data_IF_767076390787
#
_entry.id   IF_767076390787
#
_cell.length_a   1.000
_cell.length_b   1.000
_cell.length_c   1.000
_cell.angle_alpha   90.00
_cell.angle_beta   90.00
_cell.angle_gamma   90.00
#
_symmetry.space_group_name_H-M   'P 1'
#
loop_
_entity.id
_entity.type
_entity.pdbx_description
1 polymer ?
#
# COMPACT_ATOMS: atom_id res chain seq x y z
N UNK A 1 -14.54 3.27 20.27
CA UNK A 1 -15.29 3.96 21.63
C UNK A 1 -14.88 5.13 21.60
N UNK A 2 -13.87 5.76 21.71
CA UNK A 2 -13.31 7.16 21.70
C UNK A 2 -14.07 8.61 21.15
N UNK A 3 -15.02 8.05 19.93
CA UNK A 3 -16.08 9.17 19.29
C UNK A 3 -17.72 8.96 20.37
N UNK A 4 -18.12 7.88 20.72
CA UNK A 4 -19.09 8.03 21.80
C UNK A 4 -19.06 8.46 23.40
N UNK A 5 -17.72 8.55 23.72
CA UNK A 5 -17.57 9.30 24.52
C UNK A 5 -16.77 10.83 24.31
N UNK A 6 -16.34 10.98 23.57
CA UNK A 6 -15.92 12.29 22.84
C UNK A 6 -16.95 13.22 22.35
N UNK A 7 -18.02 12.38 21.87
CA UNK A 7 -19.33 13.58 21.08
C UNK A 7 -20.64 13.81 21.74
N UNK A 8 -20.61 12.64 22.86
CA UNK A 8 -21.69 12.18 23.46
C UNK A 8 -21.59 11.62 24.58
N UNK A 9 -20.86 11.86 25.29
CA UNK A 9 -20.14 11.37 26.99
C UNK A 9 -20.84 10.15 27.25
N UNK A 10 -21.14 9.54 26.22
CA UNK A 10 -21.66 7.61 26.49
C UNK A 10 -20.28 6.91 26.93
N UNK A 11 -19.81 6.91 27.80
CA UNK A 11 -18.83 5.77 28.98
C UNK A 11 -19.38 4.22 28.50
N UNK A 12 -18.88 3.31 27.61
CA UNK A 12 -19.33 2.10 27.40
C UNK A 12 -18.42 0.82 26.87
N UNK A 13 -18.55 0.05 27.15
CA UNK A 13 -17.28 -0.79 26.78
C UNK A 13 -17.61 -1.66 25.47
N UNK A 14 -16.79 -1.88 25.19
CA UNK A 14 -16.79 -2.52 23.56
C UNK A 14 -17.54 -3.40 23.35
N UNK A 15 -17.32 -4.61 24.95
CA UNK A 15 -18.49 -6.15 24.90
C UNK A 15 -20.13 -5.36 24.92
N UNK A 16 -20.11 -3.97 26.03
CA UNK A 16 -21.49 -3.98 26.22
C UNK A 16 -22.52 -3.51 24.66
N UNK A 17 -21.53 -2.39 24.06
CA UNK A 17 -22.09 -2.17 22.81
C UNK A 17 -22.01 -3.18 22.08
N UNK A 18 -21.23 -4.27 21.44
CA UNK A 18 -21.73 -4.97 20.81
C UNK A 18 -22.99 -5.87 21.11
N UNK A 19 -22.91 -6.03 22.40
CA UNK A 19 -24.38 -7.00 22.89
C UNK A 19 -25.17 -5.99 22.72
N UNK A 20 -25.65 -4.56 23.01
CA UNK A 20 -27.01 -3.76 22.65
C UNK A 20 -27.11 -4.37 21.31
N UNK A 21 -25.76 -4.17 20.31
CA UNK A 21 -25.95 -3.85 18.91
C UNK A 21 -26.89 -5.02 18.29
N UNK A 22 -26.52 -6.47 18.96
CA UNK A 22 -27.24 -7.77 18.83
C UNK A 22 -28.55 -7.87 19.20
N UNK A 23 -29.10 -7.68 20.41
CA UNK A 23 -30.33 -7.06 21.24
C UNK A 23 -31.48 -6.56 20.18
N UNK A 24 -30.62 -5.22 19.41
CA UNK A 24 -31.32 -4.66 18.90
C UNK A 24 -31.43 -4.85 17.25
N UNK A 25 -30.75 -6.28 16.92
CA UNK A 25 -30.78 -6.80 15.66
C UNK A 25 -30.09 -5.81 14.55
N UNK A 26 -29.29 -4.52 14.96
CA UNK A 26 -28.69 -3.47 14.20
C UNK A 26 -27.59 -4.45 13.26
N UNK A 27 -27.67 -4.43 12.06
CA UNK A 27 -26.44 -4.68 11.61
C UNK A 27 -25.86 -3.72 10.79
N UNK A 28 -24.69 -3.67 10.49
CA UNK A 28 -23.82 -2.67 9.70
C UNK A 28 -24.53 -2.09 8.66
N UNK A 29 -25.32 -0.96 8.16
CA UNK A 29 -25.38 -0.90 7.01
C UNK A 29 -24.36 -0.30 6.03
N UNK A 30 -24.30 -1.44 4.80
CA UNK A 30 -23.37 -1.59 3.88
C UNK A 30 -23.39 -0.02 3.48
N UNK A 31 -22.90 1.08 3.60
CA UNK A 31 -23.19 2.38 3.23
C UNK A 31 -22.36 2.16 1.53
N UNK A 32 -23.31 2.36 0.31
CA UNK A 32 -22.50 2.23 -0.57
C UNK A 32 -23.73 1.71 -1.32
N UNK A 33 -24.60 2.42 -2.75
CA UNK A 33 -25.09 2.15 -3.70
C UNK A 33 -24.62 0.05 -4.20
N UNK A 34 -25.71 -0.63 -4.76
CA UNK A 34 -25.22 -1.85 -5.36
C UNK A 34 -25.28 -2.64 -4.02
N UNK A 35 -27.06 -3.25 -3.85
CA UNK A 35 -27.38 -3.80 -2.59
C UNK A 35 -27.59 -5.09 -3.60
N UNK A 36 -27.41 -5.46 -4.62
CA UNK A 36 -27.39 -6.84 -5.14
C UNK A 36 -26.37 -7.61 -4.93
N UNK A 37 -26.18 -8.42 -4.19
CA UNK A 37 -25.36 -10.06 -3.95
C UNK A 37 -25.25 -10.20 -5.38
N UNK A 38 -24.25 -10.02 -5.94
CA UNK A 38 -23.51 -10.65 -7.20
C UNK A 38 -24.17 -12.32 -7.38
N UNK A 39 -24.58 -12.43 -8.56
CA UNK A 39 -25.20 -13.84 -8.76
C UNK A 39 -23.84 -15.02 -8.79
N UNK A 40 -24.36 -16.13 -8.17
CA UNK A 40 -23.20 -17.19 -7.96
C UNK A 40 -22.87 -17.19 -9.22
N UNK A 41 -23.16 -17.32 -10.92
CA UNK A 41 -22.26 -17.41 -12.04
C UNK A 41 -21.71 -16.31 -12.37
N UNK A 42 -21.48 -15.15 -11.93
CA UNK A 42 -20.46 -13.92 -12.13
C UNK A 42 -19.73 -14.21 -11.17
N UNK A 43 -19.75 -14.81 -9.91
CA UNK A 43 -18.83 -14.99 -8.92
C UNK A 43 -17.89 -15.85 -9.38
N UNK A 44 -18.10 -17.40 -9.95
CA UNK A 44 -17.90 -18.22 -10.63
C UNK A 44 -16.94 -17.90 -11.59
N UNK A 45 -17.57 -17.29 -12.23
CA UNK A 45 -16.56 -16.59 -13.87
C UNK A 45 -15.76 -16.23 -13.32
N UNK A 46 -15.71 -14.99 -12.11
CA UNK A 46 -14.68 -13.77 -12.05
C UNK A 46 -13.65 -14.79 -11.42
N UNK A 47 -13.68 -15.93 -10.77
CA UNK A 47 -13.03 -16.30 -10.00
C UNK A 47 -11.84 -17.47 -10.81
N UNK A 48 -12.34 -17.81 -11.75
CA UNK A 48 -12.29 -18.47 -13.45
C UNK A 48 -10.93 -17.79 -13.90
N UNK A 49 -11.53 -16.34 -14.01
CA UNK A 49 -10.76 -15.44 -14.96
C UNK A 49 -9.57 -15.19 -13.97
N UNK A 50 -9.05 -15.01 -12.44
CA UNK A 50 -8.51 -14.56 -11.95
C UNK A 50 -7.33 -15.97 -11.05
N UNK A 51 -8.28 -17.10 -11.48
CA UNK A 51 -6.82 -17.87 -11.35
C UNK A 51 -6.39 -18.23 -12.39
N UNK A 52 -7.14 -18.02 -14.13
CA UNK A 52 -6.28 -18.06 -15.27
C UNK A 52 -5.32 -16.69 -15.62
N UNK A 53 -5.49 -15.58 -14.48
CA UNK A 53 -4.15 -14.78 -14.76
C UNK A 53 -3.36 -14.90 -13.48
N UNK A 54 -2.98 -13.55 -12.80
CA UNK A 54 -2.49 -13.39 -11.54
C UNK A 54 -2.59 -14.08 -10.34
N UNK A 55 -3.91 -14.49 -10.69
CA UNK A 55 -4.39 -14.96 -8.98
C UNK A 55 -4.67 -16.62 -8.75
N UNK A 56 -3.58 -17.19 -9.81
CA UNK A 56 -3.68 -18.57 -9.53
C UNK A 56 -2.89 -19.55 -8.31
N UNK A 57 -1.97 -18.62 -7.63
CA UNK A 57 -1.31 -18.88 -6.29
C UNK A 57 -1.64 -17.92 -4.99
N UNK A 58 -3.12 -17.29 -5.57
CA UNK A 58 -3.72 -16.15 -3.85
C UNK A 58 -4.30 -17.03 -3.08
N UNK A 59 -4.38 -16.94 -1.75
CA UNK A 59 -5.14 -17.36 -0.67
C UNK A 59 -6.75 -16.75 -1.00
N UNK A 60 -7.58 -17.88 -0.32
CA UNK A 60 -8.97 -17.56 -0.43
C UNK A 60 -9.35 -16.14 0.19
N UNK A 61 -8.71 -15.64 1.14
CA UNK A 61 -9.26 -14.07 1.91
C UNK A 61 -8.35 -12.93 0.61
N UNK A 62 -7.20 -13.07 -0.15
CA UNK A 62 -6.67 -12.42 -1.11
C UNK A 62 -7.87 -12.67 -2.78
N UNK A 63 -8.28 -13.40 -2.98
CA UNK A 63 -9.23 -13.87 -3.59
C UNK A 63 -10.50 -13.06 -3.41
N UNK A 64 -11.21 -12.65 -2.03
CA UNK A 64 -12.41 -12.45 -1.68
C UNK A 64 -11.91 -11.11 -1.31
N UNK A 65 -11.18 -10.61 -1.31
CA UNK A 65 -10.48 -8.87 -1.30
C UNK A 65 -10.43 -8.59 -2.69
N UNK A 66 -10.13 -8.92 -3.70
CA UNK A 66 -9.57 -9.01 -5.03
C UNK A 66 -11.02 -8.69 -5.73
N UNK A 67 -11.47 -9.97 -5.77
CA UNK A 67 -12.99 -9.63 -6.22
C UNK A 67 -14.03 -8.67 -5.63
N UNK A 68 -13.76 -8.31 -4.22
CA UNK A 68 -14.61 -7.07 -3.76
C UNK A 68 -14.01 -5.67 -4.42
N UNK A 69 -12.84 -5.79 -4.77
CA UNK A 69 -11.97 -4.14 -4.87
C UNK A 69 -12.12 -3.95 -6.89
N UNK A 70 -11.56 -5.41 -7.31
CA UNK A 70 -11.43 -5.24 -8.80
C UNK A 70 -13.25 -5.51 -9.84
N UNK A 71 -13.47 -6.39 -9.11
CA UNK A 71 -14.91 -6.70 -9.61
C UNK A 71 -16.27 -6.20 -8.93
N UNK A 72 -15.97 -5.27 -7.92
CA UNK A 72 -17.03 -5.08 -7.00
C UNK A 72 -18.40 -6.13 -6.31
N UNK A 73 -17.55 -7.56 -6.82
CA UNK A 73 -18.00 -8.41 -5.59
C UNK A 73 -18.84 -8.24 -4.26
N UNK A 74 -19.48 -8.24 -4.17
CA UNK A 74 -19.57 -8.30 -2.13
C UNK A 74 -20.62 -10.01 -2.32
N UNK A 75 -19.76 -10.68 -1.97
CA UNK A 75 -19.87 -12.07 -1.29
C UNK A 75 -19.13 -12.43 -0.09
N UNK A 76 -20.43 -13.77 0.23
CA UNK A 76 -19.26 -13.55 2.05
C UNK A 76 -18.05 -14.76 1.74
N UNK A 77 -16.78 -14.56 2.31
CA UNK A 77 -16.06 -14.74 2.25
C UNK A 77 -15.86 -16.64 2.21
N UNK A 78 -16.80 -16.96 2.90
CA UNK A 78 -16.19 -18.54 3.36
C UNK A 78 -16.93 -19.20 2.18
N UNK A 79 -18.31 -18.47 1.44
CA UNK A 79 -18.86 -19.23 0.58
C UNK A 79 -17.80 -18.70 -0.83
N UNK A 80 -16.72 -17.47 -0.99
CA UNK A 80 -15.98 -18.02 -1.82
C UNK A 80 -14.96 -18.73 -2.03
N UNK A 81 -14.66 -19.24 -0.70
CA UNK A 81 -13.53 -20.90 -0.05
C UNK A 81 -14.46 -22.03 -0.46
N UNK A 82 -15.70 -21.91 -0.59
CA UNK A 82 -16.14 -23.10 -1.03
C UNK A 82 -16.68 -22.95 -3.06
N UNK A 83 -16.53 -21.89 -3.38
CA UNK A 83 -16.47 -22.08 -4.60
C UNK A 83 -14.97 -22.39 -5.32
N UNK A 84 -14.26 -21.37 -5.03
CA UNK A 84 -12.32 -22.09 -5.05
C UNK A 84 -12.29 -23.49 -5.07
N UNK A 85 -13.26 -24.90 -3.84
CA UNK A 85 -12.69 -25.55 -3.75
C UNK A 85 -13.45 -26.48 -5.00
N UNK A 86 -14.40 -25.88 -5.51
CA UNK A 86 -14.89 -26.23 -6.95
C UNK A 86 -13.95 -26.00 -8.01
N UNK A 87 -13.89 -24.94 -8.16
CA UNK A 87 -13.36 -24.10 -9.25
C UNK A 87 -11.59 -24.92 -9.58
N UNK A 88 -10.95 -25.09 -8.55
CA UNK A 88 -9.61 -24.96 -8.48
C UNK A 88 -9.43 -26.23 -6.86
N UNK A 89 -9.40 -27.19 -7.23
CA UNK A 89 -9.14 -28.45 -6.08
C UNK A 89 -7.72 -28.27 -5.85
N UNK A 90 -6.95 -28.50 -7.11
CA UNK A 90 -5.71 -28.95 -7.57
C UNK A 90 -4.98 -27.88 -6.96
N UNK A 91 -5.16 -26.32 -7.35
CA UNK A 91 -4.13 -25.54 -6.78
C UNK A 91 -4.38 -25.04 -5.56
N UNK A 92 -5.58 -25.58 -4.73
CA UNK A 92 -5.30 -25.53 -3.53
C UNK A 92 -4.96 -26.44 -2.50
N UNK A 93 -4.61 -27.96 -3.01
CA UNK A 93 -4.43 -29.18 -2.76
C UNK A 93 -2.59 -28.93 -2.62
N UNK A 94 -1.98 -28.31 -3.84
CA UNK A 94 -1.17 -27.82 -4.19
C UNK A 94 -0.44 -26.57 -2.79
N UNK A 95 -1.05 -25.48 -2.91
CA UNK A 95 -0.87 -24.65 -1.48
C UNK A 95 -1.16 -25.39 -0.20
N UNK A 96 -1.89 -26.24 -0.09
CA UNK A 96 -1.58 -26.98 1.31
C UNK A 96 -0.31 -28.00 1.85
N UNK A 97 0.40 -28.12 0.11
CA UNK A 97 1.05 -29.28 0.26
C UNK A 97 2.50 -29.01 1.56
N UNK A 98 2.40 -27.62 1.90
CA UNK A 98 3.26 -27.26 3.35
C UNK A 98 4.66 -27.63 2.27
N UNK A 99 4.75 -26.90 1.62
CA UNK A 99 6.08 -26.78 0.58
C UNK A 99 7.36 -25.89 1.51
N UNK A 100 7.31 -24.96 2.38
CA UNK A 100 7.89 -24.16 3.11
C UNK A 100 7.78 -25.67 4.36
N UNK A 101 9.21 -26.28 4.13
CA UNK A 101 9.92 -26.67 5.85
C UNK A 101 10.80 -25.56 6.57
N UNK A 102 9.91 -24.99 7.14
CA UNK A 102 10.66 -24.39 8.52
C UNK A 102 11.84 -25.03 8.67
N UNK A 103 13.04 -24.69 8.20
CA UNK A 103 14.82 -25.04 9.04
C UNK A 103 15.24 -24.53 9.83
N UNK A 104 15.65 -25.07 10.68
CA UNK A 104 16.97 -24.91 12.04
C UNK A 104 17.50 -23.58 11.69
N UNK A 105 17.55 -22.43 11.81
CA UNK A 105 17.74 -21.42 12.35
C UNK A 105 18.78 -21.06 13.02
N UNK A 106 19.90 -21.20 12.17
CA UNK A 106 21.24 -21.46 13.50
C UNK A 106 22.91 -20.10 12.89
N UNK A 107 22.22 -19.32 13.95
CA UNK A 107 23.64 -18.24 14.03
C UNK A 107 24.81 -18.34 15.15
N UNK A 108 26.03 -18.11 14.52
CA UNK A 108 27.27 -18.84 15.47
C UNK A 108 26.95 -17.73 16.33
N UNK A 109 26.65 -16.21 16.17
CA UNK A 109 27.30 -15.53 16.96
C UNK A 109 26.47 -13.86 16.89
N UNK A 110 26.94 -12.72 17.70
CA UNK A 110 25.92 -11.58 17.33
C UNK A 110 26.59 -11.23 15.81
N UNK A 111 26.35 -10.04 15.00
CA UNK A 111 26.62 -9.49 13.90
C UNK A 111 27.06 -10.43 13.10
N UNK A 112 27.02 -11.77 12.77
CA UNK A 112 27.14 -12.68 11.72
C UNK A 112 26.11 -12.26 10.74
N UNK A 113 25.01 -11.88 11.21
CA UNK A 113 23.77 -12.06 10.22
C UNK A 113 22.73 -10.65 10.56
N UNK A 114 22.40 -9.83 9.72
CA UNK A 114 21.36 -8.53 10.30
C UNK A 114 20.46 -8.93 9.37
N UNK A 115 18.94 -8.73 10.22
CA UNK A 115 17.80 -9.09 9.26
C UNK A 115 16.93 -7.79 9.04
N UNK A 116 16.95 -7.15 8.25
CA UNK A 116 15.75 -6.07 7.66
C UNK A 116 14.75 -6.22 7.43
N UNK A 117 13.63 -5.59 7.66
CA UNK A 117 12.24 -5.71 7.56
C UNK A 117 11.72 -4.36 7.37
N UNK A 118 10.80 -4.33 6.50
CA UNK A 118 9.89 -2.92 6.84
C UNK A 118 8.69 -3.20 7.64
N UNK A 119 8.15 -2.01 8.45
CA UNK A 119 6.91 -1.93 9.04
C UNK A 119 5.94 -1.06 8.65
N UNK A 120 5.07 -1.56 7.55
CA UNK A 120 4.56 -1.11 6.63
C UNK A 120 3.34 -0.42 7.47
N UNK A 121 2.95 -0.69 8.43
CA UNK A 121 1.57 -0.73 9.25
C UNK A 121 0.91 0.68 9.23
N UNK A 122 2.16 1.31 9.29
CA UNK A 122 2.37 3.18 9.39
C UNK A 122 1.64 3.84 8.05
N UNK A 123 2.16 2.71 7.35
CA UNK A 123 2.65 3.46 5.66
C UNK A 123 1.13 4.34 5.48
N UNK A 124 -0.40 4.30 5.85
CA UNK A 124 -1.34 5.25 5.89
C UNK A 124 -0.81 6.48 6.00
N UNK A 125 -0.10 6.53 7.44
CA UNK A 125 0.13 8.13 7.68
C UNK A 125 1.15 9.02 7.54
N UNK A 126 2.22 8.03 5.57
CA UNK A 126 3.22 8.72 5.70
C UNK A 126 4.29 8.36 5.86
N UNK A 127 4.29 7.79 6.45
CA UNK A 127 5.65 6.93 7.44
C UNK A 127 6.02 5.41 7.04
N UNK A 128 7.06 5.41 7.01
CA UNK A 128 7.96 3.76 6.81
C UNK A 128 8.89 3.70 7.72
N UNK A 129 8.60 2.35 8.61
CA UNK A 129 9.86 1.87 9.49
C UNK A 129 10.29 0.65 8.78
N UNK A 130 11.83 0.95 8.59
CA UNK A 130 12.55 -0.26 8.54
C UNK A 130 13.35 -0.22 9.71
N UNK A 131 13.48 -1.66 10.35
CA UNK A 131 14.17 -2.21 10.88
C UNK A 131 15.28 -2.81 11.05
N UNK A 132 16.29 -2.94 11.63
CA UNK A 132 17.22 -3.64 11.48
C UNK A 132 17.65 -4.88 12.75
N UNK A 133 17.81 -6.32 12.82
CA UNK A 133 18.26 -6.72 14.32
C UNK A 133 19.02 -7.98 13.54
N UNK A 134 19.85 -8.06 14.73
CA UNK A 134 20.84 -9.00 14.62
C UNK A 134 20.10 -10.66 14.80
N UNK A 135 20.71 -11.45 14.11
CA UNK A 135 20.36 -12.46 13.83
C UNK A 135 20.25 -14.01 14.81
N UNK A 136 21.49 -13.49 15.41
CA UNK A 136 22.30 -14.16 17.19
C UNK A 136 21.14 -13.87 18.26
N UNK A 137 21.45 -12.52 18.69
CA UNK A 137 21.22 -11.99 20.06
C UNK A 137 19.70 -11.48 20.09
N UNK A 138 18.98 -11.12 18.47
CA UNK A 138 17.66 -10.20 18.83
C UNK A 138 18.10 -9.04 19.07
N UNK A 139 18.95 -8.47 18.89
CA UNK A 139 19.19 -7.13 19.75
C UNK A 139 18.86 -6.27 18.24
N UNK A 140 17.82 -4.96 18.58
CA UNK A 140 17.53 -4.18 17.44
C UNK A 140 19.00 -3.40 17.48
N UNK A 141 19.65 -3.39 16.02
CA UNK A 141 20.77 -2.51 15.69
C UNK A 141 20.31 -1.11 15.12
N UNK A 142 19.31 -1.22 14.28
CA UNK A 142 18.84 0.48 14.13
C UNK A 142 17.23 -0.24 13.62
N UNK A 143 16.08 1.48 13.55
CA UNK A 143 15.02 1.47 13.07
C UNK A 143 15.45 3.05 12.51
N UNK A 144 14.94 2.61 10.87
CA UNK A 144 15.03 3.83 10.30
C UNK A 144 13.63 4.22 9.69
N UNK A 145 13.48 5.97 9.92
CA UNK A 145 12.71 6.71 9.17
C UNK A 145 12.51 7.14 8.05
N UNK A 146 11.60 6.73 7.31
CA UNK A 146 11.64 7.36 5.89
C UNK A 146 10.23 8.17 5.64
N UNK A 147 10.41 9.42 5.43
CA UNK A 147 9.52 10.50 4.90
C UNK A 147 9.43 10.36 3.54
N UNK A 148 8.30 9.31 2.85
CA UNK A 148 7.92 8.95 1.16
C UNK A 148 7.83 10.34 0.75
N UNK A 149 7.07 11.50 1.25
CA UNK A 149 7.01 12.52 0.92
C UNK A 149 7.85 13.76 0.49
N UNK A 150 8.94 13.55 0.98
CA UNK A 150 10.24 14.24 1.00
C UNK A 150 11.30 13.69 0.34
N UNK A 151 11.38 12.35 0.13
CA UNK A 151 11.70 11.25 -0.50
C UNK A 151 11.68 11.83 -2.12
N UNK A 152 10.69 11.45 -1.93
CA UNK A 152 10.19 11.56 -4.09
C UNK A 152 9.89 12.94 -4.46
N UNK A 153 10.11 14.12 -3.38
CA UNK A 153 10.19 15.51 -4.00
C UNK A 153 11.95 15.69 -4.38
N UNK A 154 12.62 15.18 -3.45
CA UNK A 154 13.66 15.27 -3.17
C UNK A 154 14.47 14.75 -5.04
N UNK A 155 13.68 12.89 -5.05
CA UNK A 155 13.89 12.01 -6.68
C UNK A 155 13.36 12.88 -7.25
N UNK A 156 12.47 13.46 -7.41
CA UNK A 156 11.51 14.02 -8.64
C UNK A 156 12.65 15.39 -8.87
N UNK A 157 13.18 16.34 -7.56
CA UNK A 157 14.54 17.25 -8.05
C UNK A 157 15.69 16.66 -8.44
N UNK A 158 16.38 15.29 -8.69
CA UNK A 158 17.22 14.90 -8.92
C UNK A 158 17.20 14.18 -10.16
N UNK A 159 15.55 13.88 -10.79
CA UNK A 159 15.03 13.45 -11.76
C UNK A 159 15.17 14.49 -12.78
N UNK A 160 15.01 15.73 -12.50
CA UNK A 160 14.70 16.90 -13.11
C UNK A 160 15.91 17.56 -13.56
N UNK A 161 16.76 17.21 -12.58
CA UNK A 161 18.70 18.06 -12.87
C UNK A 161 19.04 17.14 -14.04
N UNK A 162 18.56 15.59 -13.62
CA UNK A 162 19.80 14.95 -14.50
C UNK A 162 18.77 14.51 -15.60
N UNK A 163 17.75 15.35 -16.26
CA UNK A 163 17.16 15.02 -17.37
C UNK A 163 17.48 16.81 -17.96
N UNK A 164 17.88 17.83 -17.32
CA UNK A 164 17.81 19.01 -17.73
C UNK A 164 19.21 19.16 -17.85
N UNK A 165 20.15 18.39 -17.49
CA UNK A 165 21.88 19.18 -17.32
C UNK A 165 22.09 17.69 -19.34
N UNK A 166 23.19 18.71 -19.33
CA UNK A 166 23.36 18.33 -20.49
C UNK A 166 24.59 17.63 -20.78
N UNK A 167 24.41 15.71 -20.95
CA UNK A 167 25.50 15.18 -21.24
C UNK A 167 26.73 15.15 -22.16
N UNK A 168 27.68 15.21 -21.82
CA UNK A 168 28.94 15.04 -22.41
C UNK A 168 29.49 13.60 -23.58
N UNK A 169 30.03 13.71 -24.12
CA UNK A 169 30.05 13.29 -25.22
C UNK A 169 31.35 11.64 -24.64
N UNK A 170 30.59 10.70 -24.64
CA UNK A 170 31.58 9.12 -24.33
C UNK A 170 31.95 8.57 -25.74
N UNK A 171 33.16 8.19 -25.45
CA UNK A 171 34.14 7.47 -26.72
C UNK A 171 33.44 5.64 -26.54
N UNK A 172 32.83 5.63 -25.72
CA UNK A 172 32.24 4.10 -25.53
C UNK A 172 30.83 3.99 -26.26
N UNK A 173 29.95 4.57 -26.29
CA UNK A 173 29.09 4.66 -26.48
C UNK A 173 28.30 5.83 -28.13
N UNK A 174 27.59 5.07 -28.79
CA UNK A 174 27.07 6.08 -30.18
C UNK A 174 25.95 6.78 -29.63
N UNK A 175 25.80 6.86 -28.29
CA UNK A 175 24.95 7.68 -28.19
C UNK A 175 24.93 9.34 -28.43
N UNK A 176 23.71 9.82 -28.51
CA UNK A 176 24.20 11.54 -28.86
C UNK A 176 24.22 11.58 -27.73
N UNK A 177 25.61 13.63 -27.87
CA UNK A 177 25.53 14.02 -26.55
C UNK A 177 24.10 15.53 -26.97
N UNK A 178 23.89 15.76 -25.41
CA UNK A 178 22.84 16.59 -25.44
C UNK A 178 22.35 16.87 -24.02
N UNK A 179 20.85 17.25 -24.37
CA UNK A 179 19.81 17.33 -22.63
C UNK A 179 18.97 15.95 -23.21
N UNK A 180 18.84 15.27 -21.99
CA UNK A 180 18.04 14.13 -22.31
C UNK A 180 16.73 14.40 -22.16
N UNK A 181 15.93 15.43 -22.08
CA UNK A 181 14.61 15.95 -22.58
C UNK A 181 14.70 16.22 -23.57
N UNK A 182 15.83 16.65 -24.62
CA UNK A 182 15.70 16.78 -25.89
C UNK A 182 15.74 15.56 -26.56
N UNK A 183 16.57 15.06 -26.27
CA UNK A 183 16.65 13.86 -27.07
C UNK A 183 15.68 12.57 -27.25
N UNK A 184 14.91 12.97 -25.27
CA UNK A 184 13.53 11.99 -25.42
C UNK A 184 13.07 13.01 -26.12
N UNK A 185 11.99 14.23 -26.66
CA UNK A 185 10.86 14.63 -26.73
C UNK A 185 11.28 14.77 -28.29
N UNK A 186 12.21 15.15 -28.42
CA UNK A 186 12.88 15.34 -29.98
C UNK A 186 13.39 14.83 -30.63
N UNK A 187 13.75 13.36 -31.06
CA UNK A 187 14.58 12.75 -31.08
C UNK A 187 14.77 12.92 -32.73
N UNK A 188 13.88 13.53 -33.25
CA UNK A 188 14.30 13.93 -34.74
C UNK A 188 15.57 14.96 -34.88
N UNK A 189 15.74 15.61 -34.12
CA UNK A 189 17.30 17.11 -33.90
C UNK A 189 17.73 16.09 -33.95
N UNK A 190 18.42 14.72 -33.19
CA UNK A 190 18.96 13.44 -32.89
C UNK A 190 19.27 12.30 -34.27
N UNK A 191 18.22 12.69 -35.38
CA UNK A 191 18.79 12.02 -36.12
C UNK A 191 17.76 10.50 -35.41
N UNK A 192 17.38 10.95 -34.71
CA UNK A 192 16.42 9.30 -34.37
C UNK A 192 14.77 9.57 -34.40
N UNK A 193 14.19 8.43 -34.13
CA UNK A 193 12.90 8.82 -33.75
C UNK A 193 12.09 7.87 -33.03
N UNK A 194 10.54 8.67 -32.46
CA UNK A 194 10.00 7.44 -31.24
C UNK A 194 9.71 6.01 -31.38
N UNK A 195 10.30 5.05 -30.43
CA UNK A 195 10.41 4.32 -30.66
C UNK A 195 9.08 3.31 -29.84
N UNK A 196 8.25 4.00 -29.02
CA UNK A 196 6.92 4.08 -28.01
C UNK A 196 6.40 3.57 -28.72
N UNK A 197 5.94 2.24 -27.89
CA UNK A 197 4.43 1.72 -28.22
C UNK A 197 3.22 3.02 -27.75
N UNK A 198 2.31 3.22 -29.29
CA UNK A 198 1.02 3.69 -28.97
C UNK A 198 0.57 2.89 -27.52
N UNK A 199 0.34 4.04 -25.99
CA UNK A 199 -0.59 4.01 -25.03
C UNK A 199 -2.10 4.23 -25.42
N UNK A 200 -3.24 4.04 -25.52
CA UNK A 200 -4.51 4.35 -25.10
C UNK A 200 -4.77 4.58 -23.56
N UNK A 201 -5.49 5.84 -24.19
CA UNK A 201 -5.59 6.47 -22.69
C UNK A 201 -6.16 5.72 -21.98
N UNK A 202 -7.20 5.12 -22.28
CA UNK A 202 -8.24 3.88 -21.31
C UNK A 202 -7.48 3.08 -21.34
N UNK A 203 -6.83 2.41 -21.54
CA UNK A 203 -5.41 1.12 -21.01
C UNK A 203 -4.69 1.91 -19.94
N UNK A 204 -4.23 3.04 -19.69
CA UNK A 204 -3.63 4.27 -18.83
C UNK A 204 -4.51 4.14 -17.80
N UNK A 205 -6.20 4.60 -17.88
CA UNK A 205 -6.84 5.26 -16.98
C UNK A 205 -7.65 3.41 -16.32
N UNK A 206 -7.37 2.30 -16.94
CA UNK A 206 -7.91 1.43 -16.88
C UNK A 206 -6.39 0.21 -16.01
N UNK A 207 -5.70 0.82 -16.51
CA UNK A 207 -4.17 0.52 -15.05
C UNK A 207 -4.37 1.38 -14.17
N UNK A 208 -4.37 2.70 -14.29
CA UNK A 208 -4.62 3.60 -13.04
C UNK A 208 -5.58 3.09 -11.70
N UNK A 209 -7.29 2.70 -12.62
CA UNK A 209 -8.10 2.08 -11.90
C UNK A 209 -7.83 0.26 -10.83
N UNK A 210 -7.06 -0.34 -12.00
CA UNK A 210 -6.83 -1.48 -11.57
C UNK A 210 -5.73 -1.35 -10.33
N UNK A 211 -4.69 -0.52 -10.43
CA UNK A 211 -3.42 -0.69 -9.62
C UNK A 211 -4.13 -0.21 -8.41
N UNK A 212 -5.45 0.65 -8.15
CA UNK A 212 -5.28 1.99 -7.11
C UNK A 212 -4.18 2.36 -7.01
N UNK A 213 -3.63 3.26 -8.25
CA UNK A 213 -3.01 4.25 -8.12
C UNK A 213 -3.51 5.65 -7.97
N UNK A 214 -4.21 5.46 -7.03
CA UNK A 214 -4.78 6.25 -5.56
C UNK A 214 -3.43 7.36 -5.70
N UNK A 215 -3.29 8.41 -6.31
CA UNK A 215 -2.81 9.49 -5.83
C UNK A 215 -2.92 10.14 -4.15
N UNK A 216 -3.19 8.89 -3.96
CA UNK A 216 -3.47 8.79 -2.43
C UNK A 216 -2.74 10.27 -1.54
N UNK A 217 -3.49 11.02 -1.19
CA UNK A 217 -3.68 12.08 -0.39
C UNK A 217 -2.46 11.86 0.72
N UNK A 218 -1.73 12.43 0.75
CA UNK A 218 0.02 12.61 1.28
C UNK A 218 -0.69 12.21 2.74
N UNK A 219 -1.42 12.07 3.52
CA UNK A 219 -1.74 11.13 4.60
C UNK A 219 -3.84 10.77 4.67
N UNK A 220 -3.51 9.72 5.15
CA UNK A 220 -4.80 9.35 5.37
C UNK A 220 -6.55 10.90 5.77
N UNK A 221 -7.07 10.83 5.03
CA UNK A 221 -8.08 12.00 6.18
C UNK A 221 -8.61 11.83 7.13
N UNK A 222 -8.22 10.61 7.98
CA UNK A 222 -8.50 10.57 9.22
C UNK A 222 -7.60 10.96 10.00
N UNK A 223 -6.61 10.88 9.62
CA UNK A 223 -4.92 11.40 10.11
C UNK A 223 -4.86 12.93 10.42
N UNK A 224 -5.38 13.59 8.59
CA UNK A 224 -5.41 14.89 8.92
C UNK A 224 -6.41 15.37 9.57
N UNK A 225 -7.92 15.23 9.58
CA UNK A 225 -8.64 15.01 10.44
C UNK A 225 -7.71 14.92 12.48
N UNK A 226 -7.28 14.05 12.63
CA UNK A 226 -7.02 13.60 13.75
C UNK A 226 -5.99 14.79 14.10
N UNK A 227 -4.94 14.89 13.27
CA UNK A 227 -3.89 16.24 13.37
C UNK A 227 -4.55 17.66 13.47
N UNK A 228 -5.73 18.31 12.61
CA UNK A 228 -7.01 19.12 12.73
C UNK A 228 -7.26 19.10 14.05
N UNK A 229 -7.72 18.35 14.53
CA UNK A 229 -8.34 18.23 15.84
C UNK A 229 -7.49 18.70 16.76
N UNK A 230 -6.43 17.74 16.76
CA UNK A 230 -5.18 17.79 17.52
C UNK A 230 -4.71 19.38 18.11
N UNK A 231 -4.37 19.99 16.58
CA UNK A 231 -3.82 20.97 16.47
C UNK A 231 -4.55 22.12 15.36
N UNK A 232 -5.79 22.49 15.27
CA UNK A 232 -6.01 23.16 14.15
C UNK A 232 -5.30 24.33 13.51
N UNK A 233 -5.01 24.39 12.07
CA UNK A 233 -4.67 25.31 11.36
C UNK A 233 -2.29 24.59 11.01
N UNK A 234 -2.44 23.44 11.55
CA UNK A 234 -1.43 23.21 11.30
C UNK A 234 -1.00 22.82 9.50
N UNK A 235 0.17 23.70 9.07
CA UNK A 235 0.54 22.88 7.65
C UNK A 235 0.86 21.35 7.61
N UNK A 236 0.77 21.02 6.33
CA UNK A 236 1.53 19.89 5.71
C UNK A 236 3.18 20.04 5.32
N UNK A 237 3.98 19.42 6.27
CA UNK A 237 5.72 19.65 6.20
C UNK A 237 5.76 19.98 5.12
N UNK A 238 6.54 20.42 4.08
CA UNK A 238 7.47 20.68 2.96
C UNK A 238 9.00 20.25 3.19
N UNK A 239 9.62 20.29 4.23
CA UNK A 239 10.54 19.85 4.48
C UNK A 239 10.79 18.71 5.76
N UNK A 240 12.04 17.79 5.33
CA UNK A 240 12.32 17.19 6.27
C UNK A 240 12.42 17.77 7.90
N UNK A 241 12.85 18.74 7.89
CA UNK A 241 13.31 19.36 9.21
C UNK A 241 11.58 19.61 9.92
N UNK A 242 10.30 20.16 8.80
CA UNK A 242 9.28 20.35 9.56
C UNK A 242 8.46 19.13 9.59
N UNK A 243 9.00 18.12 8.50
CA UNK A 243 8.67 16.75 9.11
C UNK A 243 8.65 16.08 10.63
N UNK A 244 10.11 16.23 11.01
CA UNK A 244 10.88 16.11 11.95
C UNK A 244 9.74 16.89 13.20
N UNK A 245 10.22 17.92 13.60
CA UNK A 245 9.48 19.17 13.89
C UNK A 245 7.74 18.44 14.20
N UNK A 246 7.04 18.49 13.19
CA UNK A 246 5.99 17.66 13.40
C UNK A 246 5.87 16.71 14.20
N UNK A 247 6.64 15.66 13.99
CA UNK A 247 6.78 14.20 14.78
C UNK A 247 6.98 14.40 16.58
N UNK A 248 7.88 15.07 16.52
CA UNK A 248 8.18 15.62 17.76
C UNK A 248 7.16 16.57 18.85
N UNK A 249 6.36 16.92 18.39
CA UNK A 249 5.40 17.51 18.76
C UNK A 249 4.57 16.86 18.57
N UNK A 250 3.90 16.18 17.63
CA UNK A 250 2.52 15.08 18.00
C UNK A 250 3.09 14.09 18.93
N UNK A 251 4.16 13.47 19.02
CA UNK A 251 4.93 12.80 20.17
C UNK A 251 4.47 13.42 21.54
N UNK A 252 5.14 14.27 21.88
CA UNK A 252 4.74 15.19 23.20
C UNK A 252 3.44 15.49 23.48
N UNK A 253 2.49 15.61 22.68
CA UNK A 253 1.16 16.12 22.76
C UNK A 253 0.78 14.49 23.05
N UNK A 254 1.09 13.54 22.58
CA UNK A 254 0.52 11.92 23.01
C UNK A 254 1.27 11.72 24.30
N UNK A 255 2.44 11.77 24.75
CA UNK A 255 2.66 11.91 26.32
C UNK A 255 1.94 12.39 27.55
N UNK A 256 1.81 13.63 26.76
CA UNK A 256 0.46 14.58 27.79
C UNK A 256 -0.71 14.15 28.17
N UNK A 257 -1.68 13.04 26.86
CA UNK A 257 -2.93 12.93 27.36
C UNK A 257 -2.61 10.64 27.49
N UNK A 258 -1.47 10.20 28.22
CA UNK A 258 -1.84 9.27 28.76
C UNK A 258 -2.14 9.14 30.01
#
# INVERSE_FOLDING_TARGET
MLLLLHLHQVNISLSTLKRRLRSLRLKRKLTGSRNTISSYNDVVNAIITEIGCSGRCIGHRSMWYRLKIEWGIRFPRDEILRLMRIVDPEGIRVRKRRRLHRRRYICKGPNKVWHVDGYNKIKPFGFWIHGCVDGFSRRIICLQFYFMHIIQSELDMVTRNCNLHQISRSRKTEVPTGNLDAMYFLPQVYDASDQGTFLDIRDVSTCMTIFEYDNKSLASNKFVQLIELLKPGMGIPVTAREGLNLYMEITELLEHYQ
#
